data_IF_489929034161
#
_entry.id   IF_489929034161
#
_cell.length_a   1.000
_cell.length_b   1.000
_cell.length_c   1.000
_cell.angle_alpha   90.00
_cell.angle_beta   90.00
_cell.angle_gamma   90.00
#
_symmetry.space_group_name_H-M   'P 1'
#
loop_
_entity.id
_entity.type
_entity.pdbx_description
1 polymer ?
#
# COMPACT_ATOMS: atom_id res chain seq x y z
N UNK A 1 10.06 47.21 -24.76
CA UNK A 1 9.90 48.79 -24.40
C UNK A 1 9.00 49.41 -24.07
N UNK A 2 8.74 49.20 -22.96
CA UNK A 2 7.66 50.25 -21.86
C UNK A 2 7.62 49.77 -20.52
N UNK A 3 8.84 50.03 -19.34
CA UNK A 3 8.27 50.42 -18.26
C UNK A 3 7.81 51.78 -17.20
N UNK A 4 6.66 51.18 -16.80
CA UNK A 4 5.93 52.38 -16.11
C UNK A 4 6.15 52.07 -14.68
N UNK A 5 7.35 53.09 -13.77
CA UNK A 5 7.52 52.80 -12.77
C UNK A 5 7.19 54.18 -12.29
N UNK A 6 6.23 53.70 -11.18
CA UNK A 6 5.46 55.09 -9.98
C UNK A 6 6.03 54.82 -8.51
N UNK A 7 6.37 55.99 -8.37
CA UNK A 7 6.85 56.10 -6.96
C UNK A 7 6.36 57.06 -5.68
N UNK A 8 7.25 57.03 -4.31
CA UNK A 8 7.05 57.94 -3.62
C UNK A 8 5.95 57.51 -2.35
N UNK A 9 6.07 57.32 -1.28
CA UNK A 9 6.65 57.94 -0.14
C UNK A 9 7.03 57.72 0.73
N UNK A 10 8.12 57.66 1.59
CA UNK A 10 8.47 57.95 2.65
C UNK A 10 8.06 58.78 3.98
N UNK A 11 7.63 58.45 5.38
CA UNK A 11 8.21 59.15 6.11
C UNK A 11 7.82 58.74 7.74
N UNK A 12 9.27 58.63 8.17
CA UNK A 12 9.53 58.55 9.56
C UNK A 12 9.11 59.70 10.87
N UNK A 13 8.75 58.50 11.75
CA UNK A 13 8.64 59.50 12.89
C UNK A 13 9.25 58.77 14.40
N UNK A 14 10.01 59.27 14.84
CA UNK A 14 10.53 58.49 16.50
C UNK A 14 10.14 59.62 17.42
N UNK A 15 9.54 59.03 18.71
CA UNK A 15 9.71 60.17 20.16
C UNK A 15 10.02 58.55 20.76
N UNK A 16 11.03 59.01 21.47
CA UNK A 16 11.24 58.28 23.11
C UNK A 16 10.88 58.68 24.32
N UNK A 17 10.72 58.29 25.45
CA UNK A 17 11.34 59.01 26.80
C UNK A 17 9.66 58.77 27.84
N UNK A 18 10.02 58.16 29.19
CA UNK A 18 10.62 58.64 30.54
C UNK A 18 10.82 56.94 31.34
N UNK A 19 11.58 57.26 32.11
CA UNK A 19 11.54 55.45 32.81
C UNK A 19 10.43 56.69 34.55
N UNK A 20 10.00 56.21 34.95
CA UNK A 20 10.10 55.86 36.46
C UNK A 20 9.72 54.93 37.75
N UNK A 21 10.78 55.09 38.49
CA UNK A 21 11.26 53.88 39.42
C UNK A 21 10.03 53.55 40.71
N UNK A 22 10.88 52.65 41.50
CA UNK A 22 10.08 52.65 42.75
C UNK A 22 8.87 51.98 43.28
N UNK A 23 8.42 51.33 44.28
CA UNK A 23 9.63 50.44 45.27
C UNK A 23 8.89 49.13 45.94
N UNK A 24 9.14 48.30 46.56
CA UNK A 24 8.61 47.06 47.25
C UNK A 24 8.83 45.98 47.35
N UNK A 25 9.51 45.92 48.71
CA UNK A 25 10.31 44.94 49.47
C UNK A 25 9.51 44.11 49.80
N UNK A 26 9.60 42.50 49.82
CA UNK A 26 8.73 41.44 50.32
C UNK A 26 9.31 40.19 49.94
N UNK A 27 10.58 39.83 51.21
CA UNK A 27 10.80 38.25 50.64
C UNK A 27 9.85 37.45 50.98
N UNK A 28 9.74 36.14 50.52
CA UNK A 28 9.05 34.97 51.63
C UNK A 28 9.83 33.89 52.11
N UNK A 29 9.33 33.41 53.47
CA UNK A 29 10.11 31.79 53.77
C UNK A 29 8.94 31.34 53.72
N UNK A 30 9.70 29.89 53.31
CA UNK A 30 8.70 28.67 52.50
C UNK A 30 8.12 27.84 53.00
N UNK A 31 7.01 27.45 52.42
CA UNK A 31 5.84 26.41 52.73
C UNK A 31 5.72 25.54 51.84
N UNK A 32 6.00 24.12 52.03
CA UNK A 32 5.11 23.32 51.63
C UNK A 32 5.76 22.60 50.55
N UNK A 33 6.55 21.49 50.57
CA UNK A 33 6.65 20.16 49.61
C UNK A 33 5.36 19.56 49.34
N UNK A 34 4.32 19.34 48.43
CA UNK A 34 3.38 18.76 48.25
C UNK A 34 3.79 18.11 46.50
N UNK A 35 4.11 16.59 47.36
CA UNK A 35 4.43 15.68 45.95
C UNK A 35 2.97 15.65 45.41
N UNK A 36 2.91 16.15 43.77
CA UNK A 36 1.83 15.42 42.66
C UNK A 36 2.78 14.50 42.42
N UNK A 37 2.39 13.09 42.82
CA UNK A 37 2.44 11.95 41.60
C UNK A 37 2.00 12.16 40.28
N UNK A 38 2.49 12.80 39.34
CA UNK A 38 1.90 12.80 38.12
C UNK A 38 2.06 11.48 37.42
N UNK A 39 0.22 10.81 37.06
CA UNK A 39 0.97 9.61 36.21
C UNK A 39 1.02 10.33 34.79
N UNK A 40 2.35 9.62 34.19
CA UNK A 40 2.38 10.24 32.84
C UNK A 40 1.89 9.65 32.21
N UNK A 41 0.61 10.31 31.49
CA UNK A 41 0.40 9.90 29.89
C UNK A 41 2.08 10.19 29.33
N UNK A 42 2.86 8.75 28.70
CA UNK A 42 3.62 9.07 28.12
C UNK A 42 3.30 10.28 26.79
N UNK A 43 3.39 11.28 26.84
CA UNK A 43 3.37 12.11 25.57
C UNK A 43 4.48 11.32 24.75
N UNK A 44 4.18 10.52 23.22
CA UNK A 44 4.60 10.50 22.30
C UNK A 44 5.82 11.39 21.90
N UNK A 45 7.22 11.19 22.14
CA UNK A 45 8.49 11.93 21.85
C UNK A 45 8.52 12.30 20.16
N UNK A 46 8.41 13.14 19.87
CA UNK A 46 9.18 13.50 18.29
C UNK A 46 10.28 12.42 17.86
N UNK A 47 9.89 12.05 16.82
CA UNK A 47 10.31 11.12 16.11
C UNK A 47 11.22 11.73 15.01
N UNK A 48 12.27 11.97 14.58
CA UNK A 48 12.87 11.86 12.92
C UNK A 48 12.65 10.98 11.72
N UNK A 49 12.99 11.00 10.76
CA UNK A 49 13.42 9.91 10.00
C UNK A 49 14.86 9.71 9.71
N UNK A 50 15.48 8.56 9.79
CA UNK A 50 16.50 8.45 10.27
C UNK A 50 16.77 7.33 8.78
N UNK A 51 17.93 8.10 8.12
CA UNK A 51 18.74 7.44 7.25
C UNK A 51 19.19 5.80 7.45
N UNK A 52 18.91 5.06 6.40
CA UNK A 52 20.07 3.85 6.36
C UNK A 52 19.45 2.76 5.43
N UNK A 53 20.50 1.90 4.59
CA UNK A 53 20.61 1.23 4.15
C UNK A 53 19.79 -0.55 4.15
N UNK A 54 19.16 -0.68 5.27
CA UNK A 54 18.53 -1.80 5.54
C UNK A 54 17.20 -1.69 6.05
N UNK A 55 16.32 -2.25 5.87
CA UNK A 55 14.67 -2.11 6.32
C UNK A 55 14.16 -3.10 7.18
N UNK A 56 13.02 -2.48 8.29
CA UNK A 56 12.34 -3.35 8.78
C UNK A 56 11.04 -3.32 8.63
N UNK A 57 10.47 -4.41 8.25
CA UNK A 57 8.55 -4.17 7.93
C UNK A 57 8.23 -3.97 9.67
N UNK A 58 7.23 -3.54 10.00
CA UNK A 58 6.89 -3.23 11.41
C UNK A 58 5.50 -4.12 11.26
N UNK A 59 5.55 -5.11 12.65
CA UNK A 59 4.39 -5.75 13.05
C UNK A 59 3.03 -5.52 13.08
N UNK A 60 2.53 -5.92 12.63
CA UNK A 60 0.82 -5.24 12.31
C UNK A 60 0.03 -6.11 13.24
N UNK A 61 0.12 -5.54 14.41
CA UNK A 61 -0.01 -6.15 15.82
C UNK A 61 -1.73 -6.35 15.91
N UNK A 62 -2.22 -5.13 15.64
CA UNK A 62 -3.59 -5.11 15.36
C UNK A 62 -4.82 -5.64 14.36
N UNK A 63 -3.58 -6.12 13.38
CA UNK A 63 -4.11 -6.88 11.53
C UNK A 63 -5.33 -5.70 11.02
N UNK A 64 -4.40 -4.73 11.21
CA UNK A 64 -4.63 -3.91 9.66
C UNK A 64 -4.73 -4.57 8.37
N UNK A 65 -4.11 -5.05 7.95
CA UNK A 65 -3.89 -6.01 6.77
C UNK A 65 -4.59 -7.10 6.68
N UNK A 66 -5.72 -7.30 6.23
CA UNK A 66 -6.32 -8.98 5.76
C UNK A 66 -5.69 -9.41 5.14
N UNK A 67 -6.49 -11.27 5.14
CA UNK A 67 -5.27 -12.14 4.17
C UNK A 67 -6.00 -11.70 2.55
N UNK A 68 -4.62 -10.76 2.08
CA UNK A 68 -5.19 -10.55 0.85
C UNK A 68 -4.53 -11.31 -0.15
N UNK A 69 -4.86 -12.33 -0.36
CA UNK A 69 -4.58 -13.81 -1.58
C UNK A 69 -5.05 -13.00 -2.65
N UNK A 70 -3.77 -13.96 -3.97
CA UNK A 70 -3.78 -13.32 -5.25
C UNK A 70 -4.64 -14.19 -5.81
N UNK A 71 -5.94 -13.58 -6.57
CA UNK A 71 -7.13 -13.80 -7.04
C UNK A 71 -7.49 -13.50 -8.40
N UNK A 72 -7.51 -14.31 -9.49
CA UNK A 72 -7.96 -14.13 -10.73
C UNK A 72 -8.94 -13.54 -10.78
N UNK A 73 -9.09 -12.39 -11.30
CA UNK A 73 -10.76 -11.58 -12.01
C UNK A 73 -10.53 -11.22 -13.32
N UNK A 74 -11.84 -11.95 -13.56
CA UNK A 74 -12.15 -12.03 -14.83
C UNK A 74 -13.99 -11.55 -15.39
N UNK A 75 -13.73 -10.72 -16.54
CA UNK A 75 -15.19 -10.24 -17.05
C UNK A 75 -15.94 -11.57 -17.18
N UNK A 76 -17.08 -11.49 -16.89
CA UNK A 76 -18.32 -12.83 -16.93
C UNK A 76 -18.32 -13.66 -18.43
N UNK A 77 -18.46 -12.41 -19.45
CA UNK A 77 -18.76 -12.67 -20.56
C UNK A 77 -17.35 -13.14 -21.35
N UNK A 78 -16.14 -13.00 -20.59
CA UNK A 78 -14.78 -14.17 -21.04
C UNK A 78 -14.49 -15.09 -20.06
N UNK A 79 -15.13 -15.62 -19.18
CA UNK A 79 -14.83 -16.43 -18.09
C UNK A 79 -15.84 -17.75 -18.73
N UNK A 80 -14.52 -18.28 -19.03
CA UNK A 80 -14.97 -19.94 -19.57
C UNK A 80 -14.55 -20.75 -18.63
N UNK A 81 -14.21 -22.31 -18.87
CA UNK A 81 -13.94 -22.68 -17.97
C UNK A 81 -12.16 -23.50 -18.73
N UNK A 82 -12.16 -23.06 -19.82
CA UNK A 82 -10.42 -23.26 -20.36
C UNK A 82 -9.82 -21.66 -19.46
N UNK A 83 -10.19 -20.41 -19.52
CA UNK A 83 -10.05 -18.97 -18.83
C UNK A 83 -9.89 -19.87 -17.32
N UNK A 84 -10.98 -19.63 -17.07
CA UNK A 84 -10.60 -20.25 -15.20
C UNK A 84 -9.43 -20.86 -15.21
N UNK A 85 -9.83 -22.34 -15.77
CA UNK A 85 -8.47 -23.50 -15.69
C UNK A 85 -7.28 -23.24 -15.97
N UNK A 86 -6.87 -22.53 -16.63
CA UNK A 86 -5.82 -21.96 -17.16
C UNK A 86 -5.29 -20.82 -15.92
N UNK A 87 -5.93 -20.20 -15.50
CA UNK A 87 -5.57 -19.38 -14.48
C UNK A 87 -5.53 -19.85 -12.78
N UNK A 88 -6.03 -20.66 -12.93
CA UNK A 88 -6.23 -21.44 -11.81
C UNK A 88 -5.11 -22.42 -11.44
N UNK A 89 -4.77 -23.16 -12.45
CA UNK A 89 -3.61 -23.98 -12.49
C UNK A 89 -2.33 -22.72 -12.22
N UNK A 90 -2.24 -21.58 -12.44
CA UNK A 90 -1.15 -20.77 -11.27
C UNK A 90 -1.44 -20.67 -10.18
N UNK A 91 -2.61 -20.38 -9.76
CA UNK A 91 -2.81 -20.37 -8.19
C UNK A 91 -2.96 -21.33 -7.62
N UNK A 92 -2.78 -22.73 -8.09
CA UNK A 92 -2.85 -23.86 -7.39
C UNK A 92 -1.40 -24.14 -6.88
N UNK A 93 -0.53 -23.52 -7.77
CA UNK A 93 1.02 -23.31 -7.29
C UNK A 93 1.94 -22.16 -6.71
N UNK A 94 1.20 -21.00 -7.13
CA UNK A 94 1.64 -19.91 -6.71
C UNK A 94 1.29 -19.63 -5.19
N UNK A 95 2.71 -18.77 -4.36
CA UNK A 95 2.82 -19.37 -3.15
C UNK A 95 3.56 -17.71 -2.82
N UNK A 96 3.18 -17.54 -1.37
CA UNK A 96 4.05 -15.64 -1.36
C UNK A 96 5.77 -16.26 -0.94
N UNK A 97 6.23 -17.00 -1.12
CA UNK A 97 7.73 -17.26 -1.43
C UNK A 97 7.82 -17.26 -2.85
N UNK A 98 7.12 -17.56 -3.87
CA UNK A 98 7.39 -17.45 -4.73
C UNK A 98 7.23 -15.93 -5.31
N UNK A 99 6.33 -15.28 -4.99
CA UNK A 99 5.92 -13.78 -4.92
C UNK A 99 7.22 -12.64 -4.66
N UNK A 100 7.72 -13.37 -3.71
CA UNK A 100 9.30 -12.47 -3.04
C UNK A 100 10.48 -12.67 -4.39
N UNK A 101 10.37 -13.96 -4.87
CA UNK A 101 11.33 -14.29 -5.73
C UNK A 101 11.00 -13.99 -7.01
N UNK A 102 9.97 -13.62 -7.22
CA UNK A 102 9.33 -12.70 -8.61
C UNK A 102 9.72 -11.58 -8.52
N UNK A 103 9.19 -11.21 -7.36
CA UNK A 103 9.45 -8.96 -7.04
C UNK A 103 11.18 -9.17 -6.78
N UNK A 104 11.44 -9.73 -5.97
CA UNK A 104 13.09 -9.77 -6.50
C UNK A 104 13.77 -9.71 -8.05
N UNK A 105 13.36 -10.54 -8.53
CA UNK A 105 14.18 -10.64 -9.82
C UNK A 105 13.72 -10.23 -11.07
N UNK A 106 12.75 -9.04 -10.22
CA UNK A 106 12.47 -7.88 -11.27
C UNK A 106 12.71 -6.20 -11.14
N UNK A 107 12.80 -6.18 -9.23
CA UNK A 107 13.30 -4.79 -8.60
C UNK A 107 14.86 -4.95 -8.27
N UNK A 108 15.22 -5.95 -8.06
CA UNK A 108 16.74 -6.28 -7.50
C UNK A 108 17.61 -7.07 -8.86
N UNK A 109 17.33 -7.67 -9.63
CA UNK A 109 18.05 -8.16 -10.33
C UNK A 109 18.10 -7.40 -11.73
N UNK A 110 16.40 -7.12 -11.85
CA UNK A 110 16.81 -6.57 -13.29
C UNK A 110 16.32 -6.79 -14.49
N UNK A 111 15.44 -8.13 -14.09
CA UNK A 111 14.94 -9.01 -15.16
C UNK A 111 13.60 -7.74 -15.28
N UNK A 112 13.06 -8.04 -16.81
CA UNK A 112 11.54 -7.23 -17.19
C UNK A 112 10.70 -9.43 -16.27
N UNK A 113 9.25 -7.96 -16.09
CA UNK A 113 8.28 -8.66 -15.69
C UNK A 113 8.27 -9.92 -16.58
N UNK A 114 8.17 -10.11 -17.73
CA UNK A 114 7.69 -11.04 -18.81
C UNK A 114 8.87 -12.24 -19.08
N UNK A 115 10.30 -11.84 -18.58
CA UNK A 115 10.82 -12.78 -18.16
C UNK A 115 10.74 -13.70 -16.99
N UNK A 116 10.63 -13.13 -16.05
CA UNK A 116 10.32 -13.33 -14.78
C UNK A 116 8.95 -14.31 -14.78
N UNK A 117 8.26 -13.79 -15.76
CA UNK A 117 7.02 -14.90 -15.38
C UNK A 117 7.27 -16.09 -16.47
N UNK A 118 8.07 -15.70 -18.06
CA UNK A 118 8.61 -17.34 -18.61
C UNK A 118 9.26 -18.13 -17.79
N UNK A 119 9.94 -18.12 -17.32
CA UNK A 119 10.73 -18.59 -15.82
C UNK A 119 10.03 -19.09 -15.14
N UNK A 120 9.25 -18.75 -14.44
CA UNK A 120 8.53 -19.34 -13.56
C UNK A 120 7.85 -20.15 -14.02
N UNK A 121 6.35 -19.83 -14.87
CA UNK A 121 5.87 -20.89 -15.73
C UNK A 121 6.48 -22.14 -16.13
N UNK A 122 7.30 -22.23 -16.98
CA UNK A 122 8.35 -23.06 -17.32
C UNK A 122 9.15 -24.08 -16.05
N UNK A 123 9.40 -22.82 -14.95
CA UNK A 123 10.13 -24.30 -14.17
C UNK A 123 8.94 -24.58 -12.88
N UNK A 124 7.98 -24.21 -12.92
CA UNK A 124 7.05 -24.64 -12.08
C UNK A 124 6.24 -25.89 -13.04
N UNK A 125 6.33 -26.23 -14.69
CA UNK A 125 5.55 -26.55 -15.32
C UNK A 125 4.22 -25.84 -15.41
N UNK A 126 3.45 -25.14 -15.49
CA UNK A 126 2.28 -24.70 -15.62
C UNK A 126 1.88 -24.87 -17.02
N UNK A 127 0.69 -25.56 -17.32
CA UNK A 127 0.49 -25.81 -18.23
C UNK A 127 -0.87 -26.21 -18.33
N UNK A 128 -1.52 -25.78 -19.56
CA UNK A 128 -3.22 -25.70 -19.41
C UNK A 128 -3.55 -26.06 -21.06
N UNK A 129 -4.68 -27.37 -21.26
CA UNK A 129 -4.60 -27.73 -22.37
C UNK A 129 -5.16 -26.90 -23.35
N UNK A 130 -4.87 -27.00 -24.55
CA UNK A 130 -4.53 -25.86 -25.85
C UNK A 130 -6.22 -25.94 -26.83
N UNK A 131 -6.90 -25.56 -25.70
CA UNK A 131 -8.17 -25.83 -26.11
C UNK A 131 -9.23 -24.62 -26.60
N UNK A 132 -8.25 -23.18 -26.12
CA UNK A 132 -8.83 -21.71 -26.10
C UNK A 132 -9.04 -21.29 -27.58
N UNK A 133 -9.61 -20.40 -27.94
CA UNK A 133 -9.16 -19.39 -29.01
C UNK A 133 -9.77 -17.88 -28.41
N UNK A 134 -9.46 -16.93 -29.24
CA UNK A 134 -10.12 -15.47 -29.34
C UNK A 134 -9.33 -14.88 -28.35
N UNK A 135 -8.87 -13.57 -28.48
CA UNK A 135 -8.33 -12.14 -27.59
C UNK A 135 -8.54 -12.28 -26.38
N UNK A 136 -7.29 -12.16 -25.39
CA UNK A 136 -7.31 -12.04 -23.92
C UNK A 136 -6.79 -10.95 -23.52
N UNK A 137 -6.94 -9.93 -23.42
CA UNK A 137 -6.32 -8.35 -22.82
C UNK A 137 -6.14 -9.22 -20.96
N UNK A 138 -4.79 -9.01 -20.56
CA UNK A 138 -4.68 -9.04 -19.29
C UNK A 138 -4.42 -7.85 -18.87
N UNK A 139 -5.01 -7.15 -18.20
CA UNK A 139 -4.88 -5.72 -17.03
C UNK A 139 -4.22 -5.85 -16.45
N UNK A 140 -2.86 -5.15 -16.05
CA UNK A 140 -2.18 -4.66 -14.77
C UNK A 140 -2.33 -3.52 -13.84
N UNK A 141 -1.92 -3.36 -13.08
CA UNK A 141 -2.16 -2.24 -11.82
C UNK A 141 -0.70 -1.62 -12.25
N UNK A 142 -0.29 -0.53 -11.27
CA UNK A 142 0.76 0.27 -12.00
C UNK A 142 1.77 -0.30 -11.16
N UNK A 143 1.87 -1.63 -10.85
CA UNK A 143 3.18 -1.83 -9.89
C UNK A 143 3.61 -3.69 -10.48
N UNK A 144 5.16 -3.33 -10.28
CA UNK A 144 5.85 -4.93 -10.90
C UNK A 144 5.22 -6.44 -10.02
N UNK A 145 4.59 -6.58 -9.33
CA UNK A 145 4.13 -8.09 -8.81
C UNK A 145 3.48 -8.00 -9.76
N UNK A 146 2.28 -7.13 -9.75
CA UNK A 146 0.52 -7.33 -10.11
C UNK A 146 1.03 -7.05 -12.15
N UNK A 147 2.08 -6.40 -12.33
CA UNK A 147 2.53 -6.80 -14.04
C UNK A 147 3.04 -8.33 -14.03
N UNK A 148 4.18 -8.66 -13.34
CA UNK A 148 4.85 -9.97 -13.23
C UNK A 148 3.48 -11.28 -13.12
N UNK A 149 2.88 -11.15 -12.69
CA UNK A 149 1.30 -11.89 -12.53
C UNK A 149 0.47 -11.83 -13.40
N UNK A 150 -0.27 -11.19 -13.83
CA UNK A 150 -0.11 -10.34 -15.29
C UNK A 150 0.27 -11.27 -16.84
N UNK A 151 1.77 -11.21 -16.77
CA UNK A 151 2.28 -12.00 -17.91
C UNK A 151 2.21 -13.42 -17.62
N UNK A 152 2.66 -13.83 -16.05
CA UNK A 152 2.25 -14.83 -15.58
C UNK A 152 1.00 -15.92 -16.61
N UNK A 153 -0.31 -15.25 -15.75
CA UNK A 153 -1.34 -15.22 -16.88
C UNK A 153 -1.57 -15.42 -17.82
N UNK A 154 -0.77 -14.33 -18.72
CA UNK A 154 -1.11 -14.04 -20.14
C UNK A 154 -0.42 -15.11 -21.39
N UNK A 155 0.67 -15.75 -20.07
CA UNK A 155 1.77 -17.06 -20.63
C UNK A 155 1.14 -18.16 -20.10
N UNK A 156 0.39 -18.37 -19.61
CA UNK A 156 -0.46 -19.66 -19.32
C UNK A 156 -1.79 -19.82 -20.23
N UNK A 157 -2.95 -18.55 -20.60
CA UNK A 157 -3.40 -18.52 -21.17
C UNK A 157 -2.99 -18.68 -23.03
N UNK A 158 -1.92 -17.93 -23.18
CA UNK A 158 -1.19 -18.04 -24.60
C UNK A 158 -1.06 -19.90 -24.66
N UNK A 159 -0.22 -20.50 -23.58
CA UNK A 159 -0.39 -22.02 -23.76
C UNK A 159 -1.70 -22.86 -23.65
N UNK A 160 -3.12 -22.26 -23.50
CA UNK A 160 -4.11 -22.28 -23.69
C UNK A 160 -4.91 -22.58 -25.10
N UNK A 161 -4.31 -21.69 -25.69
CA UNK A 161 -4.30 -21.58 -27.21
C UNK A 161 -4.88 -20.05 -27.23
N UNK A 162 -4.96 -19.38 -26.09
CA UNK A 162 -5.91 -17.69 -26.19
C UNK A 162 -4.67 -16.79 -27.08
N UNK A 163 -5.25 -15.33 -28.13
CA UNK A 163 -4.02 -14.46 -28.33
C UNK A 163 -3.73 -13.56 -27.10
N UNK A 164 -3.14 -13.25 -26.36
CA UNK A 164 -2.80 -12.49 -25.04
C UNK A 164 -1.75 -11.45 -25.33
N UNK A 165 -2.77 -10.49 -25.09
CA UNK A 165 -1.59 -9.09 -24.61
C UNK A 165 -1.66 -8.82 -23.58
N UNK A 166 -0.61 -8.27 -22.18
CA UNK A 166 -1.20 -7.39 -21.01
C UNK A 166 -0.27 -5.79 -21.54
N UNK A 167 -1.50 -5.30 -20.48
CA UNK A 167 -2.11 -3.95 -20.46
C UNK A 167 -1.79 -3.17 -19.26
N UNK A 168 -0.91 -2.52 -18.89
CA UNK A 168 -0.86 -1.62 -17.58
C UNK A 168 -2.31 -1.13 -17.70
N UNK A 169 -3.10 -0.09 -16.90
CA UNK A 169 -4.05 0.59 -16.92
C UNK A 169 -3.81 1.61 -15.78
N UNK A 170 -3.50 1.38 -14.64
CA UNK A 170 -3.40 2.06 -13.52
C UNK A 170 -3.27 1.93 -12.08
N UNK A 171 -4.56 2.44 -11.21
CA UNK A 171 -5.07 1.83 -10.72
C UNK A 171 -6.13 1.31 -10.24
N UNK A 172 -7.14 1.04 -9.07
CA UNK A 172 -8.21 -0.17 -9.01
C UNK A 172 -9.69 0.84 -9.78
N UNK A 173 -9.09 2.03 -9.38
CA UNK A 173 -10.35 2.76 -10.09
C UNK A 173 -10.50 2.88 -11.76
N UNK A 174 -9.42 2.65 -11.84
CA UNK A 174 -9.01 3.00 -13.77
C UNK A 174 -9.48 1.16 -14.16
N UNK A 175 -8.69 0.43 -14.04
CA UNK A 175 -8.92 -1.13 -14.44
C UNK A 175 -10.04 -1.95 -13.83
N UNK A 176 -10.77 -1.53 -12.55
CA UNK A 176 -11.92 -2.75 -12.77
C UNK A 176 -12.91 -2.22 -13.45
N UNK A 177 -12.99 -0.59 -13.54
CA UNK A 177 -14.56 -0.16 -14.44
C UNK A 177 -13.77 -0.87 -16.22
N UNK A 178 -12.90 -0.83 -16.48
CA UNK A 178 -12.45 -1.71 -17.74
C UNK A 178 -12.31 -3.21 -17.76
N UNK A 179 -12.23 -3.51 -16.02
CA UNK A 179 -12.54 -5.05 -16.54
C UNK A 179 -14.23 -5.15 -16.59
N UNK A 180 -14.71 -4.85 -15.93
CA UNK A 180 -16.40 -4.69 -16.08
C UNK A 180 -16.95 -4.65 -17.03
N UNK A 181 -16.70 -3.55 -17.77
CA UNK A 181 -17.16 -3.10 -19.08
C UNK A 181 -16.21 -4.11 -20.56
N UNK A 182 -15.53 -5.07 -19.79
CA UNK A 182 -14.62 -5.88 -20.96
C UNK A 182 -13.89 -5.41 -22.21
N UNK A 183 -13.26 -4.41 -21.90
CA UNK A 183 -12.14 -3.62 -22.27
C UNK A 183 -10.81 -4.23 -22.14
N UNK A 184 -10.78 -4.93 -20.66
CA UNK A 184 -9.68 -6.30 -20.09
C UNK A 184 -10.62 -7.15 -20.11
N UNK A 185 -10.60 -8.36 -19.94
CA UNK A 185 -10.81 -9.51 -19.59
C UNK A 185 -10.57 -10.50 -18.20
N UNK A 186 -9.14 -9.69 -18.26
CA UNK A 186 -8.27 -10.74 -16.60
C UNK A 186 -7.91 -9.92 -16.31
N UNK A 187 -7.77 -9.95 -15.00
CA UNK A 187 -6.32 -9.07 -14.09
C UNK A 187 -6.31 -9.78 -12.46
N UNK A 188 -5.16 -9.75 -12.27
CA UNK A 188 -4.45 -10.17 -10.86
C UNK A 188 -5.04 -9.15 -9.39
N UNK A 189 -5.56 -10.24 -9.20
CA UNK A 189 -6.77 -9.14 -7.75
C UNK A 189 -5.89 -9.73 -6.77
N UNK A 190 -6.79 -9.17 -5.42
CA UNK A 190 -6.60 -9.70 -4.38
C UNK A 190 -8.00 -9.81 -3.16
N UNK A 191 -7.61 -10.75 -2.64
CA UNK A 191 -9.15 -11.15 -2.80
C UNK A 191 -9.58 -10.37 -1.79
N UNK A 192 -9.14 -9.76 -0.17
CA UNK A 192 -9.85 -9.14 0.45
C UNK A 192 -9.99 -7.29 0.04
N UNK A 193 -9.06 -7.11 -0.65
CA UNK A 193 -9.02 -5.34 -1.07
C UNK A 193 -9.99 -5.29 -2.31
N UNK A 194 -10.40 -6.03 -3.07
CA UNK A 194 -11.24 -6.25 -3.94
C UNK A 194 -12.75 -6.58 -3.70
N UNK A 195 -12.92 -7.18 -2.37
CA UNK A 195 -14.00 -7.61 -2.08
C UNK A 195 -14.69 -6.23 -1.42
N UNK A 196 -13.38 -5.31 -0.62
CA UNK A 196 -14.35 -4.14 0.41
C UNK A 196 -13.96 -2.76 -0.82
N UNK A 197 -13.48 -3.12 -1.99
CA UNK A 197 -13.74 -1.85 -2.88
C UNK A 197 -14.84 -2.65 -3.34
N UNK A 198 -15.60 -3.55 -3.99
CA UNK A 198 -16.38 -4.04 -4.25
C UNK A 198 -17.56 -3.78 -3.11
N UNK A 199 -17.77 -3.46 -2.04
CA UNK A 199 -18.93 -4.02 -0.93
C UNK A 199 -19.02 -2.61 -1.06
N UNK A 200 -18.12 -1.25 -0.89
CA UNK A 200 -18.57 0.21 -0.92
C UNK A 200 -19.15 0.95 -2.04
N UNK A 201 -18.16 0.25 -3.27
CA UNK A 201 -19.40 0.73 -4.42
C UNK A 201 -20.41 0.21 -4.82
N UNK A 202 -21.10 -0.59 -4.34
CA UNK A 202 -22.19 -1.57 -4.24
C UNK A 202 -23.28 -0.76 -3.10
N UNK A 203 -22.41 -1.12 -1.72
CA UNK A 203 -23.33 -0.67 -0.87
C UNK A 203 -23.02 1.02 0.34
N UNK A 204 -22.23 1.37 -0.28
CA UNK A 204 -21.98 2.97 0.17
C UNK A 204 -20.61 3.31 0.97
N UNK A 205 -19.92 4.05 0.93
CA UNK A 205 -18.50 4.31 1.65
C UNK A 205 -18.16 3.93 2.59
N UNK A 206 -19.39 3.92 3.78
CA UNK A 206 -19.28 3.58 5.02
C UNK A 206 -19.48 2.15 5.25
N UNK A 207 -19.76 1.27 3.94
CA UNK A 207 -20.63 -0.01 4.37
C UNK A 207 -19.46 -0.66 5.39
N UNK A 208 -20.09 -1.29 6.36
CA UNK A 208 -18.84 -2.36 7.30
C UNK A 208 -18.39 -3.44 6.58
N UNK A 209 -17.51 -3.54 6.60
CA UNK A 209 -15.73 -4.64 6.06
C UNK A 209 -17.04 -6.21 6.39
N UNK A 210 -16.58 -6.80 5.09
CA UNK A 210 -17.01 -8.43 4.91
C UNK A 210 -16.31 -8.98 5.11
N UNK A 211 -14.63 -8.85 4.06
CA UNK A 211 -13.62 -9.87 4.57
C UNK A 211 -13.15 -9.56 5.49
N UNK A 212 -11.97 -10.84 5.98
CA UNK A 212 -11.43 -11.29 6.70
C UNK A 212 -10.16 -11.53 6.73
N UNK A 213 -9.74 -12.04 7.83
CA UNK A 213 -8.17 -13.32 7.76
C UNK A 213 -8.34 -14.30 7.15
N UNK A 214 -10.02 -14.88 7.25
CA UNK A 214 -9.74 -16.07 6.38
C UNK A 214 -10.51 -16.11 4.86
N UNK A 215 -9.71 -16.50 4.13
CA UNK A 215 -9.88 -16.43 2.84
C UNK A 215 -10.95 -16.81 2.12
N UNK A 216 -11.34 -18.27 2.92
CA UNK A 216 -12.56 -19.03 2.31
C UNK A 216 -14.38 -18.18 2.81
N UNK A 217 -13.84 -17.54 3.78
CA UNK A 217 -15.07 -16.05 4.14
C UNK A 217 -15.01 -15.31 3.14
N UNK A 218 -14.19 -14.78 2.77
CA UNK A 218 -13.45 -13.89 1.95
C UNK A 218 -14.18 -13.94 0.71
N UNK A 219 -13.92 -14.96 0.08
CA UNK A 219 -14.27 -15.39 -1.66
C UNK A 219 -15.96 -16.03 -1.06
N UNK A 220 -16.06 -16.12 -0.26
CA UNK A 220 -17.80 -16.15 -0.32
C UNK A 220 -18.61 -14.99 -0.13
N UNK A 221 -17.96 -14.21 0.70
CA UNK A 221 -18.59 -12.70 0.51
C UNK A 221 -18.32 -11.73 -0.82
N UNK A 222 -17.09 -12.56 -1.46
CA UNK A 222 -16.82 -11.22 -2.74
C UNK A 222 -17.79 -12.29 -4.08
N UNK A 223 -18.19 -13.68 -4.04
CA UNK A 223 -19.24 -13.92 -4.82
C UNK A 223 -20.29 -13.10 -5.56
N UNK A 224 -21.67 -12.58 -4.44
CA UNK A 224 -22.44 -12.27 -4.67
C UNK A 224 -22.30 -10.47 -5.05
N UNK A 225 -21.01 -10.20 -4.73
CA UNK A 225 -20.46 -8.50 -4.98
C UNK A 225 -19.86 -8.61 -6.46
N UNK A 226 -18.93 -9.56 -6.89
CA UNK A 226 -19.02 -10.24 -7.71
C UNK A 226 -19.62 -9.91 -9.12
N UNK A 227 -20.74 -11.31 -8.95
CA UNK A 227 -22.13 -11.20 -9.82
C UNK A 227 -22.93 -9.85 -9.75
N UNK A 228 -22.74 -9.24 -9.05
CA UNK A 228 -23.49 -7.84 -9.21
C UNK A 228 -22.50 -6.82 -10.22
N UNK A 229 -21.52 -6.60 -10.09
CA UNK A 229 -20.29 -6.23 -10.46
C UNK A 229 -19.64 -6.75 -12.16
N UNK A 230 -20.60 -7.58 -12.70
CA UNK A 230 -20.97 -8.63 -13.95
C UNK A 230 -18.65 -9.26 -14.05
N UNK A 231 -19.06 -9.60 -12.81
CA UNK A 231 -16.96 -10.44 -12.54
C UNK A 231 -17.67 -12.01 -12.43
N UNK A 232 -16.50 -12.43 -12.60
CA UNK A 232 -16.39 -14.22 -11.99
C UNK A 232 -14.49 -13.87 -11.62
N UNK A 233 -14.55 -14.68 -10.07
CA UNK A 233 -13.44 -14.90 -10.13
C UNK A 233 -12.98 -16.35 -9.57
N UNK A 234 -11.56 -16.76 -9.98
CA UNK A 234 -11.25 -17.80 -10.37
C UNK A 234 -10.30 -18.53 -8.54
N UNK A 235 -9.74 -19.39 -8.02
CA UNK A 235 -9.43 -19.84 -7.20
C UNK A 235 -8.69 -19.12 -6.76
N UNK A 236 -8.40 -18.40 -5.60
CA UNK A 236 -7.85 -18.10 -4.61
C UNK A 236 -6.13 -18.70 -4.69
N UNK A 237 -5.03 -18.28 -5.00
CA UNK A 237 -3.65 -18.95 -4.40
C UNK A 237 -3.24 -18.85 -3.22
N UNK A 238 -2.15 -19.30 -2.81
CA UNK A 238 -1.61 -19.37 -1.52
C UNK A 238 -1.16 -18.29 -0.92
N UNK A 239 -0.31 -17.55 -2.38
CA UNK A 239 -0.19 -15.90 -2.27
C UNK A 239 -0.27 -15.22 -1.84
N UNK A 240 0.20 -14.04 -1.02
CA UNK A 240 -0.43 -13.18 -0.09
C UNK A 240 0.31 -12.20 -0.15
N UNK A 241 -0.37 -11.46 -0.68
CA UNK A 241 0.64 -9.42 -0.86
C UNK A 241 -0.26 -8.90 -0.08
N UNK A 242 0.20 -8.28 1.25
CA UNK A 242 -0.03 -7.58 1.91
C UNK A 242 0.23 -5.91 1.89
N UNK A 243 -0.31 -4.99 2.09
CA UNK A 243 0.39 -4.05 2.71
C UNK A 243 1.37 -3.96 3.79
N UNK A 244 2.56 -4.03 4.54
CA UNK A 244 3.11 -3.75 4.97
C UNK A 244 3.89 -2.18 5.29
N UNK A 245 4.28 -1.88 6.77
CA UNK A 245 4.97 -0.15 6.57
C UNK A 245 6.12 -0.70 7.38
N UNK A 246 7.41 -0.30 6.43
CA UNK A 246 8.79 -0.27 6.53
C UNK A 246 8.84 0.64 7.24
N UNK A 247 10.47 0.82 7.83
CA UNK A 247 11.36 2.18 8.27
C UNK A 247 12.48 1.28 8.40
N UNK A 248 13.68 1.92 8.12
CA UNK A 248 15.24 1.86 8.51
C UNK A 248 15.02 1.30 9.77
N UNK A 249 16.11 0.11 9.39
CA UNK A 249 16.72 -0.98 10.65
C UNK A 249 17.23 0.17 11.71
N UNK A 250 17.55 1.40 10.98
CA UNK A 250 18.31 2.37 12.09
C UNK A 250 17.40 3.32 13.08
N UNK A 251 16.15 3.25 12.43
CA UNK A 251 15.14 4.03 12.94
C UNK A 251 14.67 2.96 13.94
N UNK A 252 14.11 2.01 13.50
CA UNK A 252 13.83 0.60 14.89
C UNK A 252 15.08 0.36 15.84
N UNK A 253 16.00 0.72 15.66
CA UNK A 253 17.10 0.49 16.69
C UNK A 253 17.27 2.02 17.74
N UNK A 254 17.02 2.99 16.90
CA UNK A 254 16.92 4.43 17.89
C UNK A 254 15.95 4.21 18.71
N UNK A 255 14.83 3.93 17.82
CA UNK A 255 13.38 4.49 18.76
C UNK A 255 12.67 3.32 19.57
N UNK A 256 13.56 2.23 19.06
CA UNK A 256 13.09 0.57 19.78
C UNK A 256 11.53 0.07 19.35
N UNK A 257 11.61 0.24 18.13
CA UNK A 257 10.27 0.43 17.44
C UNK A 257 10.09 -1.25 16.35
N UNK A 258 9.13 -1.79 16.96
CA UNK A 258 9.20 -3.18 15.97
C UNK A 258 7.84 -3.09 15.66
N UNK A 259 7.17 -2.91 16.02
CA UNK A 259 5.09 -3.00 15.53
C UNK A 259 4.74 -1.56 15.35
N UNK A 260 3.61 -1.57 14.50
CA UNK A 260 2.71 -0.03 14.41
C UNK A 260 2.48 0.07 15.70
N UNK A 261 2.02 -0.32 16.94
CA UNK A 261 1.26 0.10 17.85
C UNK A 261 2.71 0.77 19.14
N UNK A 262 3.73 0.07 18.54
CA UNK A 262 4.76 0.73 19.50
C UNK A 262 5.79 1.99 19.02
N UNK A 263 5.16 1.81 17.13
CA UNK A 263 5.28 3.47 16.81
C UNK A 263 4.36 4.27 17.25
N UNK A 264 3.17 4.17 17.21
CA UNK A 264 1.99 4.90 17.77
C UNK A 264 2.59 5.46 19.14
N UNK A 265 2.74 4.27 19.89
CA UNK A 265 3.15 4.93 21.40
C UNK A 265 4.56 5.65 21.41
N UNK A 266 4.98 5.10 20.68
CA UNK A 266 6.83 6.04 20.99
C UNK A 266 6.90 7.16 20.16
N UNK A 267 5.92 7.17 18.81
CA UNK A 267 6.33 8.78 17.91
C UNK A 267 4.79 9.02 17.89
N UNK A 268 3.71 8.44 18.18
CA UNK A 268 2.66 9.26 18.15
C UNK A 268 2.56 9.86 16.43
N UNK A 269 3.22 10.65 15.48
CA UNK A 269 3.26 11.22 14.48
C UNK A 269 4.44 10.70 13.27
N UNK A 270 4.22 10.62 12.90
CA UNK A 270 5.01 10.50 11.23
C UNK A 270 4.67 10.92 9.99
N UNK A 271 5.89 11.07 8.92
CA UNK A 271 5.64 11.39 7.72
C UNK A 271 6.15 9.88 6.67
N UNK A 272 5.16 9.75 6.06
CA UNK A 272 4.85 8.42 5.46
C UNK A 272 4.87 8.63 3.92
N UNK A 273 4.95 7.83 3.67
CA UNK A 273 5.70 7.55 2.06
C UNK A 273 4.84 6.43 1.14
N UNK A 274 4.54 6.49 0.26
CA UNK A 274 3.30 5.09 -0.84
C UNK A 274 2.19 6.19 -1.82
N UNK A 275 1.94 4.96 -2.16
CA UNK A 275 1.24 5.27 -3.23
C UNK A 275 0.21 6.47 -3.60
N UNK A 276 -0.41 7.38 -4.48
CA UNK A 276 -0.91 8.53 -4.42
C UNK A 276 -2.48 8.45 -4.02
N UNK A 277 -2.77 7.22 -3.61
CA UNK A 277 -4.43 6.87 -3.69
C UNK A 277 -4.09 6.27 -1.77
N UNK A 278 -3.35 6.35 -0.57
CA UNK A 278 -2.96 6.03 0.15
C UNK A 278 -3.75 6.60 1.29
N UNK A 279 -3.52 7.82 1.18
CA UNK A 279 -4.42 8.95 1.93
C UNK A 279 -5.79 8.42 2.00
N UNK A 280 -6.58 8.15 1.03
CA UNK A 280 -8.02 7.76 1.10
C UNK A 280 -8.31 6.42 1.30
N UNK A 281 -6.83 5.45 1.57
CA UNK A 281 -7.28 4.02 1.58
C UNK A 281 -7.40 2.90 2.83
N UNK A 282 -8.98 2.85 3.48
CA UNK A 282 -8.49 2.15 4.61
C UNK A 282 -7.62 1.32 5.20
N UNK A 283 -6.94 0.47 4.20
CA UNK A 283 -6.09 -0.20 4.59
C UNK A 283 -4.04 0.55 3.97
N UNK A 284 -4.87 1.51 4.02
CA UNK A 284 -3.18 2.50 4.46
C UNK A 284 -3.62 3.52 5.58
N UNK A 285 -3.37 4.83 5.28
CA UNK A 285 -3.33 6.10 6.18
C UNK A 285 -4.70 6.23 6.96
N UNK A 286 -5.84 5.97 6.42
CA UNK A 286 -7.02 5.82 7.27
C UNK A 286 -6.89 5.16 8.40
N UNK A 287 -6.18 3.65 7.94
CA UNK A 287 -6.41 2.94 9.22
C UNK A 287 -5.31 2.39 10.02
N UNK A 288 -3.96 3.36 9.99
CA UNK A 288 -3.35 3.66 10.42
C UNK A 288 -3.93 4.88 11.54
N UNK A 289 -4.42 5.85 11.15
CA UNK A 289 -5.26 6.65 12.24
C UNK A 289 -6.18 6.16 13.15
N UNK A 290 -7.12 5.61 12.19
CA UNK A 290 -8.35 5.04 13.08
C UNK A 290 -7.99 3.76 14.14
N UNK A 291 -6.92 2.48 13.69
CA UNK A 291 -7.14 1.56 14.32
C UNK A 291 -5.47 1.90 15.25
N UNK A 292 -4.60 2.13 14.60
CA UNK A 292 -3.18 2.53 15.60
C UNK A 292 -3.08 3.84 16.38
N UNK A 293 -4.01 4.74 15.81
CA UNK A 293 -3.60 6.23 16.29
C UNK A 293 -2.69 6.88 16.30
N UNK A 294 -1.99 6.67 14.74
CA UNK A 294 -0.61 7.01 14.25
C UNK A 294 -1.66 8.35 13.65
N UNK A 295 -0.60 9.19 13.90
CA UNK A 295 -1.12 10.76 12.76
C UNK A 295 0.03 11.21 11.65
N UNK A 296 -0.28 11.11 10.69
CA UNK A 296 0.57 10.79 9.32
C UNK A 296 0.43 12.83 9.35
N UNK A 297 1.52 13.31 9.66
CA UNK A 297 1.47 14.82 9.40
C UNK A 297 2.13 15.56 8.32
N UNK A 298 2.46 14.39 7.50
CA UNK A 298 3.03 14.71 6.17
C UNK A 298 3.20 13.28 5.00
N UNK A 299 2.36 13.25 4.18
CA UNK A 299 2.45 12.36 3.01
C UNK A 299 3.16 12.73 1.32
N UNK A 300 4.16 11.56 1.26
CA UNK A 300 5.08 11.35 0.16
C UNK A 300 4.36 10.66 -1.21
N UNK A 301 4.06 11.34 -2.21
CA UNK A 301 3.59 10.67 -2.85
C UNK A 301 4.38 9.99 -4.09
N UNK A 302 4.29 8.24 -3.89
CA UNK A 302 5.78 7.11 -4.10
C UNK A 302 4.99 6.10 -5.13
N UNK A 303 5.78 5.30 -5.77
CA UNK A 303 5.39 4.62 -6.04
C UNK A 303 4.98 3.20 -4.75
N UNK A 304 4.37 2.50 -5.24
CA UNK A 304 3.54 1.34 -4.31
C UNK A 304 4.80 0.37 -4.03
N UNK A 305 5.25 0.49 -2.88
CA UNK A 305 6.17 -0.50 -2.36
C UNK A 305 7.22 -0.37 -3.30
N UNK A 306 7.57 0.04 -4.17
CA UNK A 306 8.86 0.19 -5.21
C UNK A 306 9.87 0.87 -4.52
N UNK A 307 10.78 0.92 -5.71
CA UNK A 307 11.94 1.82 -6.36
C UNK A 307 12.22 3.14 -5.37
N UNK A 308 11.59 3.82 -5.73
CA UNK A 308 10.86 5.02 -4.92
C UNK A 308 10.47 5.42 -3.70
N UNK A 309 9.43 4.63 -2.77
CA UNK A 309 9.47 4.41 -1.41
C UNK A 309 10.58 3.89 -1.07
N UNK A 310 11.03 3.12 -1.19
CA UNK A 310 12.78 2.46 -0.86
C UNK A 310 13.53 3.27 -0.52
N UNK A 311 13.84 3.96 -1.76
CA UNK A 311 14.83 5.07 -1.96
C UNK A 311 14.74 6.62 -1.07
N UNK A 312 12.86 6.56 -0.21
CA UNK A 312 12.80 7.99 0.06
C UNK A 312 12.96 7.42 1.47
N UNK A 313 12.56 6.06 2.06
CA UNK A 313 12.50 5.61 3.37
C UNK A 313 14.39 5.86 3.80
N UNK A 314 14.97 5.45 2.81
CA UNK A 314 16.86 4.91 2.83
C UNK A 314 17.39 5.96 3.45
N UNK A 315 16.82 7.20 2.26
CA UNK A 315 17.31 8.56 2.59
C UNK A 315 16.96 9.81 3.72
N UNK A 316 15.87 8.88 4.63
CA UNK A 316 14.72 9.82 5.37
C UNK A 316 14.56 10.75 4.96
N UNK A 317 13.88 10.73 4.13
CA UNK A 317 12.60 11.63 3.15
C UNK A 317 11.50 11.39 3.65
N UNK A 318 10.81 10.04 4.03
CA UNK A 318 9.76 9.92 5.13
C UNK A 318 10.43 8.57 6.04
N UNK A 319 9.43 9.00 7.11
CA UNK A 319 9.93 7.91 8.50
C UNK A 319 9.39 6.89 7.95
N UNK A 320 8.15 6.47 7.66
CA UNK A 320 7.55 5.14 7.44
C UNK A 320 7.43 4.98 5.99
N UNK A 321 7.27 4.30 5.18
CA UNK A 321 7.08 4.03 3.48
C UNK A 321 5.97 2.77 3.73
N UNK A 322 5.04 2.80 2.99
CA UNK A 322 4.35 1.59 2.26
C UNK A 322 5.27 1.18 1.64
N UNK A 323 5.42 -0.27 1.84
CA UNK A 323 6.04 -1.61 1.35
C UNK A 323 4.71 -3.33 1.02
N UNK A 324 5.23 -4.32 0.47
CA UNK A 324 4.46 -4.85 0.49
C UNK A 324 4.90 -6.34 1.17
N UNK A 325 4.25 -7.32 2.01
CA UNK A 325 4.66 -8.37 2.59
C UNK A 325 5.55 -9.53 1.52
N UNK A 326 5.38 -9.49 0.17
CA UNK A 326 6.04 -9.93 -0.70
C UNK A 326 6.72 -9.34 -1.32
N UNK A 327 7.70 -7.97 -0.57
CA UNK A 327 8.21 -7.30 -0.89
C UNK A 327 10.06 -7.88 -1.98
N UNK A 328 10.48 -8.13 -2.45
CA UNK A 328 11.56 -8.88 -2.98
C UNK A 328 13.07 -8.41 -2.07
N UNK A 329 12.76 -7.21 -1.36
CA UNK A 329 13.99 -7.13 -0.12
C UNK A 329 13.84 -7.37 0.76
N UNK A 330 12.50 -8.44 1.45
CA UNK A 330 12.64 -9.16 2.68
C UNK A 330 13.28 -10.85 2.70
N UNK A 331 13.61 -11.16 1.25
CA UNK A 331 14.29 -12.89 1.39
C UNK A 331 15.77 -12.67 0.74
#
# INVERSE_FOLDING_TARGET
MRIRTGMLAAATAATLVLAGCSSGSDSPEPAGSTSSTAGGESMAQECQPVPGDTFMVLDDDKMLQNSDNLIPAVNADAASDEVLGALDAVSAVLTTDDLIQLNKAVDIDRQTSAEAAAAYVADNGIAAPATGSGSIVVGAANFSENITVAEIYAAVLADAGFDTEVRTIGNRETYLPALQSGEIQVVPEYAATVTEYLNRDQNGAEAAAVASGDIDATVAALEPLATAAGLVFGEASAAQDQNAFAVTTAFSDEYGVTSLSELAETCGTISLGGPPECPERPFCQIGLEEQYGIEVAQFESLDPGGPLTKTAIQQGQVMVGLVFSSDGALG
#
